data_IF_296863724640
#
_entry.id   IF_296863724640
#
_cell.length_a   1.000
_cell.length_b   1.000
_cell.length_c   1.000
_cell.angle_alpha   90.00
_cell.angle_beta   90.00
_cell.angle_gamma   90.00
#
_symmetry.space_group_name_H-M   'P 1'
#
loop_
_entity.id
_entity.type
_entity.pdbx_description
1 polymer ?
#
# COMPACT_ATOMS: atom_id res chain seq x y z
N UNK A 1 -21.21 9.39 -4.63
CA UNK A 1 -20.73 8.29 -5.32
C UNK A 1 -19.83 9.22 -6.68
N UNK A 2 -21.39 10.09 -7.60
CA UNK A 2 -20.92 10.60 -8.50
C UNK A 2 -19.73 11.49 -8.70
N UNK A 3 -19.67 12.48 -7.74
CA UNK A 3 -18.92 13.24 -7.65
C UNK A 3 -17.74 12.94 -7.05
N UNK A 4 -17.07 11.91 -6.47
CA UNK A 4 -16.09 11.27 -5.84
C UNK A 4 -15.33 10.74 -7.41
N UNK A 5 -15.95 10.36 -7.88
CA UNK A 5 -15.91 9.43 -9.00
C UNK A 5 -15.66 10.21 -10.45
N UNK A 6 -16.05 11.51 -10.39
CA UNK A 6 -15.63 12.61 -11.75
C UNK A 6 -14.31 13.33 -11.47
N UNK A 7 -14.07 13.08 -9.67
CA UNK A 7 -12.92 13.66 -9.72
C UNK A 7 -11.53 12.58 -9.66
N UNK A 8 -11.75 11.02 -10.08
CA UNK A 8 -11.04 10.50 -10.55
C UNK A 8 -11.63 9.31 -11.55
N UNK A 9 -11.62 9.77 -12.52
CA UNK A 9 -12.66 9.04 -13.89
C UNK A 9 -11.62 8.13 -14.08
N UNK A 10 -10.51 7.62 -14.66
CA UNK A 10 -9.83 6.59 -14.25
C UNK A 10 -9.80 5.35 -13.38
N UNK A 11 -10.07 5.72 -12.50
CA UNK A 11 -9.97 4.72 -11.41
C UNK A 11 -11.53 4.61 -11.00
N UNK A 12 -11.52 2.96 -11.31
CA UNK A 12 -13.11 2.29 -11.40
C UNK A 12 -13.43 2.23 -9.29
N UNK A 13 -13.90 2.83 -8.74
CA UNK A 13 -14.41 2.96 -7.53
C UNK A 13 -15.65 1.55 -7.06
N UNK A 14 -15.63 0.67 -6.28
CA UNK A 14 -16.50 -0.33 -5.97
C UNK A 14 -17.59 0.35 -4.92
N UNK A 15 -17.28 0.74 -3.88
CA UNK A 15 -18.13 1.35 -3.18
C UNK A 15 -17.52 2.41 -2.13
N UNK A 16 -18.40 3.32 -1.89
CA UNK A 16 -17.86 4.34 -0.48
C UNK A 16 -18.16 3.85 0.68
N UNK A 17 -18.07 4.39 1.47
CA UNK A 17 -18.19 4.31 3.07
C UNK A 17 -17.93 5.27 4.01
N UNK A 18 -17.88 5.85 4.97
CA UNK A 18 -17.52 6.60 5.78
C UNK A 18 -15.82 5.88 6.82
N UNK A 19 -14.92 6.44 7.32
CA UNK A 19 -14.16 5.99 8.08
C UNK A 19 -14.40 5.68 9.45
N UNK A 20 -14.21 4.25 9.96
CA UNK A 20 -14.21 4.04 11.39
C UNK A 20 -13.66 4.64 12.34
N UNK A 21 -14.50 5.61 13.08
CA UNK A 21 -13.99 6.40 14.51
C UNK A 21 -12.16 6.31 14.49
N UNK A 22 -11.61 5.36 14.59
CA UNK A 22 -10.10 5.07 14.96
C UNK A 22 -9.38 5.70 13.53
N UNK A 23 -10.43 5.25 12.02
CA UNK A 23 -9.26 5.79 11.19
C UNK A 23 -9.39 7.16 10.87
N UNK A 24 -10.66 7.50 11.47
CA UNK A 24 -10.54 9.49 11.17
C UNK A 24 -9.42 9.85 12.02
N UNK A 25 -9.09 9.51 13.42
CA UNK A 25 -8.13 9.80 14.21
C UNK A 25 -6.53 9.73 13.41
N UNK A 26 -6.12 8.79 13.01
CA UNK A 26 -5.18 7.97 12.09
C UNK A 26 -5.09 9.28 11.37
N UNK A 27 -6.21 9.35 10.12
CA UNK A 27 -6.94 10.29 8.96
C UNK A 27 -5.97 12.03 9.02
N UNK A 28 -6.62 12.31 10.65
CA UNK A 28 -6.61 13.51 10.99
C UNK A 28 -4.81 14.11 11.47
N UNK A 29 -4.14 12.46 12.06
CA UNK A 29 -2.68 12.63 12.83
C UNK A 29 -1.41 13.06 11.31
N UNK A 30 -2.03 11.68 10.31
CA UNK A 30 -1.22 11.68 9.33
C UNK A 30 -1.30 13.22 8.06
N UNK A 31 -2.54 13.73 8.81
CA UNK A 31 -2.28 15.15 7.91
C UNK A 31 -2.34 16.24 8.62
N UNK A 32 -1.97 16.34 9.54
CA UNK A 32 -1.51 17.27 10.08
C UNK A 32 0.71 17.43 10.79
N UNK A 33 0.64 15.84 9.99
CA UNK A 33 2.32 15.30 10.70
C UNK A 33 2.30 14.67 9.51
N UNK A 34 2.20 15.75 8.22
CA UNK A 34 2.68 14.57 7.04
C UNK A 34 4.17 13.65 6.47
N UNK A 35 5.37 13.99 7.75
CA UNK A 35 6.43 13.60 8.08
C UNK A 35 6.94 12.28 8.71
N UNK A 36 5.22 11.95 9.68
CA UNK A 36 5.37 10.66 10.46
C UNK A 36 5.20 9.50 10.12
N UNK A 37 5.91 8.98 10.61
CA UNK A 37 6.05 7.54 10.49
C UNK A 37 5.13 6.10 11.09
N UNK A 38 4.57 7.15 11.78
CA UNK A 38 3.69 6.52 13.14
C UNK A 38 2.68 5.48 12.90
N UNK A 39 2.16 5.54 11.46
CA UNK A 39 1.32 4.32 10.90
C UNK A 39 1.94 3.58 9.98
N UNK A 40 3.26 3.61 9.50
CA UNK A 40 3.75 2.90 8.18
C UNK A 40 4.29 1.93 9.12
N UNK A 41 3.72 0.39 8.56
CA UNK A 41 5.00 -0.84 8.62
C UNK A 41 5.55 -1.14 7.88
N UNK A 42 6.68 -1.53 7.41
CA UNK A 42 7.84 -2.11 6.98
C UNK A 42 8.11 -3.98 7.59
N UNK A 43 8.34 -4.65 6.78
CA UNK A 43 8.32 -6.13 7.17
C UNK A 43 9.12 -6.40 6.36
N UNK A 44 10.71 -7.34 7.00
CA UNK A 44 11.74 -7.99 5.89
C UNK A 44 11.15 -9.38 6.52
N UNK A 45 11.47 -10.49 5.36
CA UNK A 45 11.43 -12.00 5.36
C UNK A 45 12.57 -12.40 4.74
N UNK A 46 13.11 -13.28 5.90
CA UNK A 46 14.13 -14.19 5.17
C UNK A 46 13.49 -15.56 4.45
N UNK A 47 13.43 -16.04 3.25
CA UNK A 47 13.00 -17.42 3.04
C UNK A 47 14.21 -17.93 2.52
N UNK A 48 14.72 -19.67 3.04
CA UNK A 48 15.46 -19.95 2.61
C UNK A 48 14.74 -21.34 1.82
N UNK A 49 15.45 -21.38 0.79
CA UNK A 49 15.13 -22.26 -0.12
C UNK A 49 14.51 -22.12 -1.81
N UNK A 50 13.75 -23.01 -2.52
CA UNK A 50 13.64 -22.79 -3.78
C UNK A 50 11.72 -21.95 -3.65
N UNK A 51 12.15 -20.68 -4.21
CA UNK A 51 10.96 -20.15 -4.23
C UNK A 51 10.48 -19.30 -5.83
N UNK A 52 9.03 -19.75 -6.10
CA UNK A 52 9.12 -18.89 -7.31
C UNK A 52 8.52 -18.13 -7.13
N UNK A 53 8.73 -16.99 -7.43
CA UNK A 53 8.85 -15.96 -7.63
C UNK A 53 7.78 -14.74 -8.32
N UNK A 54 6.86 -15.92 -9.43
CA UNK A 54 6.04 -15.58 -9.95
C UNK A 54 4.66 -15.77 -9.51
N UNK A 55 4.70 -17.04 -8.89
CA UNK A 55 3.66 -17.44 -7.87
C UNK A 55 3.43 -16.74 -6.56
N UNK A 56 4.44 -16.30 -6.04
CA UNK A 56 4.58 -15.92 -5.02
C UNK A 56 4.04 -14.35 -4.93
N UNK A 57 4.12 -13.28 -6.23
CA UNK A 57 3.51 -12.09 -6.59
C UNK A 57 1.86 -12.60 -6.87
N UNK A 58 1.83 -13.54 -7.96
CA UNK A 58 0.08 -13.85 -8.11
C UNK A 58 -0.41 -14.62 -6.48
N UNK A 59 -0.18 -14.86 -5.32
CA UNK A 59 -0.83 -15.32 -4.31
C UNK A 59 -0.55 -13.72 -3.52
N UNK A 60 0.40 -12.99 -3.49
CA UNK A 60 -0.05 -11.64 -3.26
C UNK A 60 -1.25 -10.46 -3.74
N UNK A 61 -1.27 -10.74 -5.18
CA UNK A 61 -2.47 -10.27 -6.26
C UNK A 61 -3.40 -10.52 -5.51
N UNK A 62 -3.62 -11.75 -5.67
CA UNK A 62 -4.98 -12.68 -5.01
C UNK A 62 -5.48 -12.08 -3.81
N UNK A 63 -4.41 -12.09 -2.91
CA UNK A 63 -5.07 -11.24 -1.33
C UNK A 63 -5.53 -9.90 -1.85
N UNK A 64 -4.88 -9.39 -2.75
CA UNK A 64 -5.10 -7.63 -2.71
C UNK A 64 -6.88 -8.06 -3.12
N UNK A 65 -7.01 -8.29 -4.37
CA UNK A 65 -8.43 -8.91 -5.08
C UNK A 65 -9.75 -8.71 -4.16
N UNK A 66 -9.22 -10.00 -3.37
CA UNK A 66 -9.74 -10.76 -1.72
C UNK A 66 -10.26 -9.49 -0.95
N UNK A 67 -9.09 -8.71 -0.52
CA UNK A 67 -9.34 -8.33 0.77
C UNK A 67 -9.39 -6.33 0.36
N UNK A 68 -10.90 -5.89 0.20
CA UNK A 68 -11.27 -4.73 0.67
C UNK A 68 -9.99 -3.59 1.04
N UNK A 69 -9.68 -4.06 2.15
CA UNK A 69 -9.15 -3.07 3.10
C UNK A 69 -7.44 -2.52 2.24
N UNK A 70 -7.16 -3.70 1.29
CA UNK A 70 -6.00 -3.25 0.59
C UNK A 70 -6.30 -2.42 -0.66
N UNK A 71 -7.45 -2.39 -0.89
CA UNK A 71 -7.85 -1.80 -2.52
C UNK A 71 -8.49 -0.94 -1.88
N UNK A 72 -8.31 -0.22 -0.25
CA UNK A 72 -9.08 0.85 0.03
C UNK A 72 -8.07 2.18 0.07
N UNK A 73 -8.30 3.81 -0.78
CA UNK A 73 -8.06 4.73 -0.41
C UNK A 73 -8.93 5.26 0.47
N UNK A 74 -8.48 6.38 0.93
CA UNK A 74 -8.68 7.82 1.56
C UNK A 74 -8.96 9.02 0.71
N UNK A 75 -10.51 9.75 0.63
CA UNK A 75 -10.69 10.37 -0.68
C UNK A 75 -11.60 11.75 0.14
N UNK A 76 -11.37 12.62 0.06
CA UNK A 76 -12.20 13.85 0.34
C UNK A 76 -13.18 14.29 -0.79
N UNK A 77 -14.13 14.61 -0.24
CA UNK A 77 -15.42 14.96 -0.80
C UNK A 77 -15.20 16.65 -0.85
N UNK A 78 -16.74 17.61 -1.28
CA UNK A 78 -16.49 19.08 -1.36
C UNK A 78 -16.15 19.70 -0.33
N UNK A 79 -16.53 19.19 0.80
CA UNK A 79 -16.40 20.04 2.23
C UNK A 79 -15.14 19.50 3.41
N UNK A 80 -14.27 18.75 3.09
CA UNK A 80 -13.35 18.41 2.94
C UNK A 80 -13.58 17.09 3.79
N UNK A 81 -14.36 16.22 3.93
CA UNK A 81 -15.03 14.80 4.51
C UNK A 81 -14.40 14.28 3.94
N UNK A 82 -13.35 13.43 4.91
CA UNK A 82 -13.04 12.36 4.42
C UNK A 82 -13.85 10.86 4.60
N UNK A 83 -13.14 10.10 3.44
CA UNK A 83 -14.02 8.61 2.86
C UNK A 83 -13.28 7.88 2.51
N UNK A 84 -13.58 6.60 2.64
CA UNK A 84 -13.10 5.26 2.22
C UNK A 84 -13.86 5.13 1.01
N UNK A 85 -13.02 4.74 -0.28
CA UNK A 85 -13.43 4.62 -1.15
C UNK A 85 -12.24 3.39 -1.64
N UNK A 86 -13.15 1.87 -1.92
CA UNK A 86 -12.65 0.22 -2.12
C UNK A 86 -12.64 0.92 -3.68
N UNK A 87 -11.71 0.63 -4.46
CA UNK A 87 -10.82 0.47 -5.32
C UNK A 87 -11.72 -0.91 -6.66
N UNK A 88 -12.27 -1.04 -7.47
CA UNK A 88 -12.20 -2.51 -7.97
C UNK A 88 -11.58 -3.01 -8.20
N UNK A 89 -10.19 -2.59 -9.04
CA UNK A 89 -8.86 -3.12 -8.91
C UNK A 89 -7.90 -2.44 -8.71
N UNK A 90 -7.10 -2.48 -8.38
CA UNK A 90 -5.67 -2.37 -7.63
C UNK A 90 -4.56 -3.49 -8.12
N UNK A 91 -3.43 -3.29 -8.72
CA UNK A 91 -2.91 -3.83 -9.85
C UNK A 91 -1.33 -4.07 -7.99
N UNK A 92 -0.66 -5.36 -7.64
CA UNK A 92 0.65 -4.86 -6.69
C UNK A 92 1.68 -4.53 -7.63
N UNK A 93 2.44 -3.53 -7.03
CA UNK A 93 3.63 -2.93 -7.19
C UNK A 93 4.64 -3.94 -6.81
N UNK A 94 5.64 -4.71 -7.31
CA UNK A 94 6.98 -5.82 -6.98
C UNK A 94 8.05 -5.16 -7.86
N UNK A 95 9.19 -4.95 -6.99
CA UNK A 95 10.35 -4.65 -7.38
C UNK A 95 11.18 -6.33 -7.49
N UNK A 96 12.15 -6.75 -8.41
CA UNK A 96 12.87 -7.54 -8.39
C UNK A 96 14.58 -7.40 -8.32
N UNK A 97 15.22 -7.43 -7.52
CA UNK A 97 16.46 -7.29 -7.10
C UNK A 97 17.43 -8.49 -6.98
N UNK A 98 18.21 -8.57 -7.94
CA UNK A 98 19.41 -9.70 -8.01
C UNK A 98 20.93 -9.34 -7.21
N UNK A 99 20.67 -9.80 -6.55
CA UNK A 99 21.94 -9.49 -5.19
C UNK A 99 23.35 -9.90 -5.19
N UNK A 100 22.97 -11.62 -6.28
CA UNK A 100 23.82 -12.33 -6.07
C UNK A 100 25.16 -12.45 -5.99
N UNK A 101 25.74 -10.74 -6.77
CA UNK A 101 26.88 -10.71 -7.35
C UNK A 101 27.49 -9.87 -5.97
N UNK A 102 26.97 -9.67 -5.33
CA UNK A 102 27.10 -8.48 -3.89
C UNK A 102 27.60 -9.72 -3.12
N UNK A 103 28.63 -9.51 -2.00
CA UNK A 103 29.45 -10.36 -1.33
C UNK A 103 27.63 -9.73 0.15
N UNK A 104 28.18 -10.52 1.51
CA UNK A 104 27.19 -10.40 2.37
C UNK A 104 27.25 -9.36 2.68
N UNK A 105 28.31 -8.42 2.75
CA UNK A 105 28.32 -7.16 3.48
C UNK A 105 27.44 -6.31 2.76
N UNK A 106 27.79 -6.13 1.41
CA UNK A 106 27.48 -5.48 0.12
C UNK A 106 25.81 -5.53 0.48
N UNK A 107 25.15 -7.15 0.05
CA UNK A 107 23.58 -7.40 0.46
C UNK A 107 23.13 -6.45 1.92
N UNK A 108 23.52 -6.73 2.80
CA UNK A 108 23.41 -5.99 3.85
C UNK A 108 23.30 -4.57 3.98
N UNK A 109 24.35 -3.85 3.48
CA UNK A 109 24.32 -2.27 3.14
C UNK A 109 23.03 -1.81 2.07
N UNK A 110 22.61 -2.73 1.40
CA UNK A 110 21.59 -2.54 0.25
C UNK A 110 20.40 -2.62 0.73
N UNK A 111 20.33 -3.23 1.59
CA UNK A 111 18.93 -3.86 2.45
C UNK A 111 18.62 -2.57 3.39
N UNK A 112 19.62 -2.17 4.24
CA UNK A 112 19.46 -1.55 5.17
C UNK A 112 19.16 0.57 4.45
N UNK A 113 19.86 0.72 3.44
CA UNK A 113 19.74 1.47 2.98
C UNK A 113 18.14 1.72 1.96
N UNK A 114 17.69 0.44 1.35
CA UNK A 114 16.19 -0.08 0.92
C UNK A 114 15.41 0.80 1.93
N UNK A 115 15.49 0.00 2.88
CA UNK A 115 14.15 0.50 4.29
C UNK A 115 14.55 1.70 4.25
N UNK A 116 15.61 2.14 4.41
CA UNK A 116 15.19 4.17 5.22
C UNK A 116 14.77 4.69 3.65
N UNK A 117 15.30 4.42 2.42
CA UNK A 117 14.78 4.83 1.21
C UNK A 117 13.08 4.83 0.95
N UNK A 118 12.17 3.27 1.14
CA UNK A 118 11.17 2.85 1.18
C UNK A 118 10.50 2.79 2.64
#
# INVERSE_FOLDING_TARGET
LTKIQEKMPDIKIERIYPLAPFQEVIYEHATNEPDTNAYFEQTIWALEGELDIKLFIQCFQQLVDRHDSLRTIIVQDEQAKPWQAVLYDVQINSEIKNLIEMTKQEQQEFLDQWMNEN
#
